data_IF_948603305997
#
_entry.id   IF_948603305997
#
_cell.length_a   1.000
_cell.length_b   1.000
_cell.length_c   1.000
_cell.angle_alpha   90.00
_cell.angle_beta   90.00
_cell.angle_gamma   90.00
#
_symmetry.space_group_name_H-M   'P 1'
#
loop_
_entity.id
_entity.type
_entity.pdbx_description
1 polymer ?
#
# COMPACT_ATOMS: atom_id res chain seq x y z
N UNK A 1 -15.89 -5.19 -16.23
CA UNK A 1 -16.83 -5.70 -15.41
C UNK A 1 -16.27 -6.07 -14.29
N UNK A 2 -17.22 -6.58 -13.60
CA UNK A 2 -16.76 -6.65 -11.82
C UNK A 2 -16.45 -8.35 -11.27
N UNK A 3 -15.32 -8.59 -10.78
CA UNK A 3 -15.61 -9.70 -9.44
C UNK A 3 -16.49 -10.14 -8.87
N UNK A 4 -17.16 -10.85 -8.99
CA UNK A 4 -18.42 -10.95 -8.02
C UNK A 4 -17.28 -10.87 -5.83
N UNK A 5 -18.80 -10.33 -5.36
CA UNK A 5 -17.81 -9.48 -3.81
C UNK A 5 -16.87 -9.30 -4.21
N UNK A 6 -15.98 -8.86 -2.81
CA UNK A 6 -14.84 -8.10 -2.69
C UNK A 6 -14.30 -9.18 -0.84
N UNK A 7 -12.65 -8.56 -0.85
CA UNK A 7 -12.13 -8.84 0.30
C UNK A 7 -12.59 -7.70 1.35
N UNK A 8 -12.89 -7.79 2.57
CA UNK A 8 -12.63 -6.95 3.19
C UNK A 8 -11.98 -7.47 4.90
N UNK A 9 -11.37 -6.41 5.54
CA UNK A 9 -10.75 -6.62 6.49
C UNK A 9 -10.81 -5.19 7.18
N UNK A 10 -11.52 -6.00 8.35
CA UNK A 10 -12.05 -4.60 9.74
C UNK A 10 -10.64 -3.74 10.22
N UNK A 11 -9.95 -2.80 9.79
CA UNK A 11 -9.05 -2.46 10.97
C UNK A 11 -9.55 -1.66 12.56
N UNK A 12 -8.62 -2.42 13.14
CA UNK A 12 -8.73 -2.50 14.84
C UNK A 12 -8.43 -1.67 15.52
N UNK A 13 -7.20 -1.28 14.85
CA UNK A 13 -5.96 0.12 15.61
C UNK A 13 -5.11 0.38 14.28
N UNK A 14 -4.49 1.52 15.12
CA UNK A 14 -3.59 2.51 14.04
C UNK A 14 -2.03 1.85 13.50
N UNK A 15 -1.75 0.73 14.19
CA UNK A 15 -0.86 -0.01 13.87
C UNK A 15 -1.23 -0.84 12.59
N UNK A 16 -2.81 -1.97 12.65
CA UNK A 16 -3.53 -2.31 11.57
C UNK A 16 -3.79 -1.42 10.22
N UNK A 17 -3.98 -0.09 10.12
CA UNK A 17 -4.11 0.74 9.45
C UNK A 17 -3.13 1.24 8.85
N UNK A 18 -2.05 1.68 9.02
CA UNK A 18 -0.20 1.78 8.72
C UNK A 18 -0.09 0.25 8.13
N UNK A 19 -0.19 -0.62 8.25
CA UNK A 19 -0.21 -1.64 7.73
C UNK A 19 -0.53 -1.69 6.37
N UNK A 20 -1.40 -1.71 6.91
CA UNK A 20 -2.88 -1.78 5.31
C UNK A 20 -2.65 -0.39 4.24
N UNK A 21 -2.21 0.45 4.98
CA UNK A 21 -1.99 1.76 3.94
C UNK A 21 -0.51 1.45 3.39
N UNK A 22 0.67 1.31 4.25
CA UNK A 22 1.65 0.63 2.99
C UNK A 22 1.69 -0.19 2.09
N UNK A 23 0.88 -1.02 2.54
CA UNK A 23 0.45 -2.33 1.57
C UNK A 23 -0.26 -1.67 0.38
N UNK A 24 -1.07 -1.06 0.59
CA UNK A 24 -1.92 -0.38 -0.75
C UNK A 24 -0.85 0.31 -1.54
N UNK A 25 -0.06 1.05 -0.91
CA UNK A 25 0.61 2.17 -1.24
C UNK A 25 1.93 1.21 -2.04
N UNK A 26 2.45 0.69 -1.50
CA UNK A 26 3.62 -0.69 -2.67
C UNK A 26 3.37 -1.41 -3.30
N UNK A 27 1.78 -1.96 -3.25
CA UNK A 27 1.36 -2.80 -4.61
C UNK A 27 1.77 -2.61 -5.63
N UNK A 28 2.14 -0.90 -6.32
CA UNK A 28 2.49 -1.04 -8.03
C UNK A 28 3.81 -1.26 -7.85
N UNK A 29 4.85 -1.48 -6.77
CA UNK A 29 6.00 -2.14 -6.82
C UNK A 29 5.93 -3.12 -6.38
N UNK A 30 5.42 -4.02 -5.78
CA UNK A 30 4.70 -5.51 -5.30
C UNK A 30 4.92 -6.61 -6.82
N UNK A 31 3.74 -6.22 -7.59
CA UNK A 31 3.11 -6.50 -8.58
C UNK A 31 4.34 -6.11 -10.17
N UNK A 32 5.23 -5.75 -9.65
CA UNK A 32 6.28 -4.76 -10.59
C UNK A 32 5.75 -4.29 -12.00
N UNK A 33 4.98 -3.32 -11.44
CA UNK A 33 4.31 -1.80 -12.33
C UNK A 33 5.46 -1.30 -12.47
N UNK A 34 6.03 -0.53 -11.51
CA UNK A 34 7.34 0.52 -11.32
C UNK A 34 8.09 0.23 -10.57
N UNK A 35 8.93 0.68 -10.41
CA UNK A 35 10.67 0.92 -9.41
C UNK A 35 10.29 1.48 -8.17
N UNK A 36 9.33 2.57 -7.54
CA UNK A 36 9.29 2.98 -6.73
C UNK A 36 7.55 3.32 -6.39
N UNK A 37 6.93 3.95 -5.29
CA UNK A 37 5.90 4.13 -5.13
C UNK A 37 5.49 5.43 -5.93
N UNK A 38 6.36 6.45 -5.46
CA UNK A 38 6.65 7.67 -6.11
C UNK A 38 6.05 7.92 -7.90
N UNK A 39 6.64 6.91 -8.27
CA UNK A 39 6.41 6.62 -10.05
C UNK A 39 4.96 5.87 -10.48
N UNK A 40 4.04 5.95 -9.41
CA UNK A 40 2.70 5.52 -9.69
C UNK A 40 1.53 6.81 -9.61
N UNK A 41 0.92 6.99 -10.60
CA UNK A 41 0.12 8.42 -10.21
C UNK A 41 -1.31 8.18 -9.78
N UNK A 42 -1.50 6.58 -10.04
CA UNK A 42 -3.06 6.69 -9.68
C UNK A 42 -3.03 5.92 -8.18
N UNK A 43 -2.83 7.10 -7.41
CA UNK A 43 -2.61 6.64 -5.50
C UNK A 43 -2.53 7.78 -4.97
N UNK A 44 -3.29 7.74 -3.89
CA UNK A 44 -3.05 8.81 -3.01
C UNK A 44 -2.06 9.14 -2.62
N UNK A 45 -0.79 7.90 -2.54
CA UNK A 45 0.48 8.21 -1.93
C UNK A 45 1.24 9.90 -2.31
N UNK A 46 1.42 10.93 -3.44
CA UNK A 46 1.55 12.20 -3.73
C UNK A 46 0.77 13.01 -2.77
N UNK A 47 -0.80 13.00 -2.41
CA UNK A 47 -1.21 13.17 -1.25
C UNK A 47 -0.18 13.31 0.14
N UNK A 48 -0.09 11.92 0.13
CA UNK A 48 0.21 11.61 1.72
C UNK A 48 1.66 12.35 1.98
N UNK A 49 2.80 12.09 0.76
CA UNK A 49 3.91 12.83 0.88
C UNK A 49 3.46 14.62 0.83
N UNK A 50 3.08 14.98 0.24
CA UNK A 50 2.67 16.18 0.44
C UNK A 50 2.47 16.50 1.91
N UNK A 51 1.35 15.83 2.34
CA UNK A 51 1.01 16.01 3.90
C UNK A 51 2.22 15.53 5.15
N UNK A 52 3.21 15.29 4.73
CA UNK A 52 4.37 14.95 5.29
C UNK A 52 3.90 13.60 6.05
N UNK A 53 2.99 12.23 5.67
CA UNK A 53 2.89 11.59 6.35
C UNK A 53 3.60 10.23 5.36
N UNK A 54 4.47 10.47 4.53
CA UNK A 54 5.20 9.15 3.62
C UNK A 54 6.35 10.28 3.21
N UNK A 55 7.41 10.16 3.59
CA UNK A 55 8.87 10.26 2.36
C UNK A 55 8.67 9.95 1.25
N UNK A 56 9.00 10.88 0.45
CA UNK A 56 9.17 10.42 -1.22
C UNK A 56 9.86 9.73 -1.35
N UNK A 57 10.64 9.32 -1.06
CA UNK A 57 11.70 7.66 -1.32
C UNK A 57 11.29 6.59 -0.80
N UNK A 58 10.17 6.84 0.26
CA UNK A 58 9.59 5.75 0.74
C UNK A 58 9.41 4.50 -0.41
N UNK A 59 9.37 3.50 0.47
CA UNK A 59 9.73 2.05 -0.81
C UNK A 59 10.15 1.91 -1.61
N UNK A 60 11.27 2.65 -2.13
CA UNK A 60 12.24 2.47 -3.14
C UNK A 60 13.27 1.39 -2.75
N UNK A 61 14.27 1.60 -1.52
CA UNK A 61 15.10 0.20 -1.50
C UNK A 61 14.57 -0.52 -0.48
N UNK A 62 13.66 -0.25 0.46
CA UNK A 62 13.24 -1.46 1.55
C UNK A 62 11.77 -1.71 1.07
N UNK A 63 11.76 -3.70 1.58
CA UNK A 63 10.32 -3.98 1.08
C UNK A 63 9.63 -3.27 2.84
N UNK A 64 8.85 -2.55 2.92
CA UNK A 64 8.24 -2.52 4.07
C UNK A 64 7.35 -3.60 4.88
N UNK A 65 7.34 -3.66 6.51
CA UNK A 65 6.68 -4.76 6.76
C UNK A 65 5.37 -4.65 6.80
N UNK A 66 4.50 -5.91 6.56
CA UNK A 66 3.13 -5.55 6.19
C UNK A 66 2.61 -6.16 7.22
N UNK A 67 2.78 -6.50 8.83
CA UNK A 67 2.49 -7.25 10.08
C UNK A 67 1.49 -7.00 10.03
N UNK A 68 0.14 -8.12 9.80
CA UNK A 68 -1.11 -7.77 9.91
C UNK A 68 -1.76 -7.73 8.73
N UNK A 69 -1.25 -8.03 7.77
CA UNK A 69 -1.94 -7.54 6.30
C UNK A 69 -2.00 -9.26 5.40
N UNK A 70 -3.11 -10.14 5.59
CA UNK A 70 -2.84 -11.52 4.86
C UNK A 70 -2.78 -11.52 3.46
N UNK A 71 -1.59 -11.50 3.25
CA UNK A 71 -1.49 -11.59 1.44
C UNK A 71 -1.95 -12.75 0.99
N UNK A 72 -2.01 -13.86 1.78
CA UNK A 72 -2.59 -15.04 0.80
C UNK A 72 -3.92 -15.11 0.22
N UNK A 73 -4.89 -13.77 1.35
CA UNK A 73 -6.25 -13.72 0.77
C UNK A 73 -6.34 -12.27 -0.48
N UNK A 74 -4.99 -12.11 -1.20
CA UNK A 74 -5.39 -11.13 -2.21
C UNK A 74 -4.36 -11.18 -3.08
N UNK A 75 -4.09 -12.76 -3.52
CA UNK A 75 -3.61 -13.29 -4.96
C UNK A 75 -4.76 -14.50 -5.66
#
# INVERSE_FOLDING_TARGET
>A
VWQPRFMEHTIRDEADLHAHADYIHYNPVKHGLVASPKDWPWSSFHRLVASGDYPLDWGRCEVPSFDGVDESLIE
#
